data_IF_561900150514
#
_entry.id   IF_561900150514
#
_cell.length_a   1.000
_cell.length_b   1.000
_cell.length_c   1.000
_cell.angle_alpha   90.00
_cell.angle_beta   90.00
_cell.angle_gamma   90.00
#
_symmetry.space_group_name_H-M   'P 1'
#
loop_
_entity.id
_entity.type
_entity.pdbx_description
1 polymer ?
#
# COMPACT_ATOMS: atom_id res chain seq x y z
N UNK A 1 42.06 30.58 37.72
CA UNK A 1 41.53 29.94 36.66
C UNK A 1 40.24 28.84 35.99
N UNK A 2 39.57 29.25 36.39
CA UNK A 2 38.36 28.37 36.33
C UNK A 2 38.24 27.28 35.35
N UNK A 3 38.16 25.83 35.33
CA UNK A 3 37.92 24.79 34.89
C UNK A 3 36.08 25.40 34.32
N UNK A 4 35.79 25.30 33.02
CA UNK A 4 34.39 25.28 32.72
C UNK A 4 33.17 24.11 33.26
N UNK A 5 32.05 23.99 34.19
CA UNK A 5 31.48 23.48 34.61
C UNK A 5 31.12 22.67 33.73
N UNK A 6 30.82 21.20 33.97
CA UNK A 6 30.48 20.06 33.20
C UNK A 6 28.74 20.49 33.16
N UNK A 7 28.38 21.27 33.82
CA UNK A 7 26.83 21.45 33.47
C UNK A 7 26.33 22.15 32.51
N UNK A 8 26.73 23.13 31.83
CA UNK A 8 26.78 23.93 30.78
C UNK A 8 26.31 23.43 29.29
N UNK A 9 26.97 22.29 28.78
CA UNK A 9 26.89 21.29 27.93
C UNK A 9 26.09 20.01 28.05
N UNK A 10 25.76 19.72 29.35
CA UNK A 10 24.64 18.74 29.31
C UNK A 10 23.37 19.38 29.39
N UNK A 11 23.13 20.82 29.74
CA UNK A 11 22.22 21.55 29.61
C UNK A 11 21.44 21.85 28.23
N UNK A 12 22.73 22.36 26.90
CA UNK A 12 22.68 22.45 25.79
C UNK A 12 22.04 21.47 25.08
N UNK A 13 22.56 20.27 25.52
CA UNK A 13 22.01 18.77 24.53
C UNK A 13 20.67 18.17 25.15
N UNK A 14 20.39 18.57 26.53
CA UNK A 14 19.50 18.14 26.78
C UNK A 14 18.27 19.38 25.36
N UNK A 15 18.55 20.39 25.93
CA UNK A 15 17.56 21.60 24.92
C UNK A 15 17.45 21.33 23.51
N UNK A 16 18.99 20.84 22.82
CA UNK A 16 18.31 20.34 21.73
C UNK A 16 17.97 18.91 21.70
N UNK A 17 17.97 18.03 22.13
CA UNK A 17 16.79 16.97 22.32
C UNK A 17 14.92 16.79 22.65
N UNK A 18 14.89 18.59 23.72
CA UNK A 18 13.53 18.73 23.20
C UNK A 18 13.29 19.44 22.71
N UNK A 19 13.97 20.40 21.68
CA UNK A 19 13.34 21.31 20.72
C UNK A 19 13.26 20.46 19.44
N UNK A 20 13.94 19.23 18.89
CA UNK A 20 13.55 18.03 18.03
C UNK A 20 13.15 16.98 18.42
N UNK A 21 12.09 17.16 19.45
CA UNK A 21 10.83 15.85 19.34
C UNK A 21 9.85 16.98 18.74
N UNK A 22 9.52 16.45 17.76
CA UNK A 22 8.15 16.72 16.99
C UNK A 22 7.48 15.83 18.11
N UNK A 23 6.14 16.94 18.34
CA UNK A 23 5.28 16.84 19.14
C UNK A 23 4.74 15.10 18.26
N UNK A 24 4.90 14.56 18.08
CA UNK A 24 4.23 13.34 17.50
C UNK A 24 2.91 12.99 17.69
N UNK A 25 2.03 13.92 18.08
CA UNK A 25 0.63 13.71 17.96
C UNK A 25 0.16 13.38 16.64
N UNK A 26 0.28 12.29 16.31
CA UNK A 26 -0.29 11.67 14.74
C UNK A 26 -0.29 10.02 15.03
N UNK A 27 -1.14 9.31 15.10
CA UNK A 27 -1.19 7.74 15.31
C UNK A 27 0.01 6.94 14.25
N UNK A 28 1.34 7.05 14.71
CA UNK A 28 2.42 6.90 13.83
C UNK A 28 1.92 4.95 13.46
N UNK A 29 0.66 4.64 12.78
CA UNK A 29 0.80 3.08 12.38
C UNK A 29 1.78 3.21 11.38
N UNK A 30 3.05 2.37 11.99
CA UNK A 30 3.99 1.83 11.03
C UNK A 30 3.68 0.40 9.77
N UNK A 31 3.67 0.97 9.25
CA UNK A 31 2.62 0.61 7.61
C UNK A 31 2.44 -1.29 7.80
N UNK A 32 0.97 -1.13 7.89
CA UNK A 32 0.61 -2.38 7.44
C UNK A 32 0.69 -2.06 5.89
N UNK A 33 0.01 -3.33 4.92
CA UNK A 33 -0.01 -3.34 3.96
C UNK A 33 -1.08 -2.69 3.11
N UNK A 34 -1.30 -1.07 2.38
CA UNK A 34 -1.60 -0.28 1.92
C UNK A 34 -2.77 -0.79 1.56
N UNK A 35 -3.09 -1.58 0.75
CA UNK A 35 -3.66 -2.17 0.47
C UNK A 35 -5.17 -3.26 1.30
N UNK A 36 -4.81 -3.48 2.45
CA UNK A 36 -5.50 -3.93 3.09
C UNK A 36 -6.05 -3.06 3.95
N UNK A 37 -5.58 -1.15 4.02
CA UNK A 37 -6.17 -0.62 4.60
C UNK A 37 -7.36 0.04 3.63
N UNK A 38 -7.43 -0.06 2.10
CA UNK A 38 -8.35 -0.07 1.47
C UNK A 38 -9.00 -0.55 1.31
N UNK A 39 -8.76 -2.14 1.27
CA UNK A 39 -9.78 -3.70 1.59
C UNK A 39 -10.88 -2.68 2.99
N UNK A 40 -10.22 -2.71 4.17
CA UNK A 40 -11.31 -1.78 5.06
C UNK A 40 -12.05 -0.77 4.92
N UNK A 41 -11.40 0.48 4.25
CA UNK A 41 -11.83 1.17 4.05
C UNK A 41 -13.59 1.23 2.65
N UNK A 42 -13.30 0.22 1.91
CA UNK A 42 -14.23 -0.93 1.16
C UNK A 42 -15.81 -1.05 1.47
N UNK A 43 -15.42 -1.61 2.86
CA UNK A 43 -15.85 -2.67 3.87
C UNK A 43 -17.02 -1.72 4.91
N UNK A 44 -15.89 -0.73 5.18
CA UNK A 44 -16.92 0.07 6.19
C UNK A 44 -17.48 1.59 5.12
N UNK A 45 -17.32 1.40 3.74
CA UNK A 45 -18.23 1.96 2.72
C UNK A 45 -19.63 1.63 2.76
N UNK A 46 -19.39 0.10 2.36
CA UNK A 46 -20.58 -0.83 2.50
C UNK A 46 -21.29 -0.63 3.24
N UNK A 47 -20.85 -0.97 4.31
CA UNK A 47 -21.65 -1.21 5.65
C UNK A 47 -22.31 -0.43 6.28
N UNK A 48 -21.62 0.79 5.83
CA UNK A 48 -22.70 2.25 6.05
C UNK A 48 -23.48 2.29 5.14
N UNK A 49 -23.50 1.82 3.96
CA UNK A 49 -24.60 1.60 3.01
C UNK A 49 -25.20 0.52 3.30
N UNK A 50 -24.96 -0.26 4.50
CA UNK A 50 -26.02 -1.65 4.74
C UNK A 50 -26.18 -2.60 3.83
N UNK A 51 -24.60 -2.82 3.41
CA UNK A 51 -24.87 -3.56 2.69
C UNK A 51 -23.70 -4.78 3.45
N UNK A 52 -23.64 -6.66 2.91
CA UNK A 52 -22.29 -6.77 3.54
C UNK A 52 -21.05 -6.14 2.77
N UNK A 53 -20.02 -7.00 3.97
CA UNK A 53 -18.64 -7.06 4.12
C UNK A 53 -18.52 -8.07 2.87
N UNK A 54 -17.15 -7.75 1.91
CA UNK A 54 -16.61 -8.53 1.17
C UNK A 54 -15.38 -8.85 1.64
N UNK A 55 -15.10 -10.81 1.30
CA UNK A 55 -14.07 -10.99 1.87
C UNK A 55 -12.59 -10.70 1.19
N UNK A 56 -11.53 -10.48 1.61
CA UNK A 56 -10.48 -10.09 1.46
C UNK A 56 -9.52 -11.13 0.91
N UNK A 57 -9.62 -11.77 -0.68
CA UNK A 57 -9.29 -12.67 -1.62
C UNK A 57 -7.63 -11.82 -1.90
N UNK A 58 -6.89 -12.94 -1.57
CA UNK A 58 -5.23 -12.76 -1.67
C UNK A 58 -5.42 -12.92 -3.17
N UNK A 59 -5.73 -13.81 -3.86
CA UNK A 59 -6.07 -14.25 -5.59
C UNK A 59 -6.33 -12.86 -5.79
N UNK A 60 -7.16 -12.47 -5.85
CA UNK A 60 -7.83 -11.53 -6.45
C UNK A 60 -6.74 -10.02 -6.27
N UNK A 61 -6.24 -9.88 -4.91
CA UNK A 61 -5.42 -8.77 -4.86
C UNK A 61 -4.36 -9.17 -5.63
N UNK A 62 -3.53 -10.15 -5.72
CA UNK A 62 -2.36 -10.80 -6.35
C UNK A 62 -2.77 -10.48 -8.03
N UNK A 63 -3.59 -10.60 -8.30
CA UNK A 63 -4.18 -10.73 -9.55
C UNK A 63 -4.32 -8.95 -10.09
N UNK A 64 -4.78 -7.92 -9.14
CA UNK A 64 -5.06 -6.66 -9.19
C UNK A 64 -3.39 -6.22 -9.33
N UNK A 65 -2.50 -6.70 -8.42
CA UNK A 65 -1.15 -6.13 -8.92
C UNK A 65 -0.54 -6.49 -10.27
N UNK A 66 -0.98 -7.40 -10.24
CA UNK A 66 -0.19 -7.75 -12.00
C UNK A 66 -0.71 -6.96 -12.85
N UNK A 67 -2.23 -6.64 -12.91
CA UNK A 67 -2.63 -5.76 -13.43
C UNK A 67 -2.33 -4.54 -14.02
N UNK A 68 -1.89 -3.96 -12.28
CA UNK A 68 -1.33 -2.38 -12.43
C UNK A 68 0.48 -2.96 -12.72
N UNK A 69 0.71 -3.68 -12.37
CA UNK A 69 2.40 -3.96 -13.33
C UNK A 69 2.19 -3.62 -14.71
N UNK A 70 1.24 -4.34 -15.47
CA UNK A 70 1.55 -4.53 -16.74
C UNK A 70 0.88 -3.15 -17.08
N UNK A 71 0.00 -2.56 -16.90
CA UNK A 71 -0.18 -0.69 -17.16
C UNK A 71 0.42 0.64 -16.48
N UNK A 72 1.80 0.10 -16.06
CA UNK A 72 2.93 0.34 -15.33
C UNK A 72 3.25 1.93 -15.48
N UNK A 73 2.92 1.82 -16.97
CA UNK A 73 3.56 3.45 -17.85
C UNK A 73 2.20 4.32 -18.37
N UNK A 74 0.77 4.07 -18.15
CA UNK A 74 0.03 4.46 -18.57
C UNK A 74 -0.86 5.12 -17.75
N UNK A 75 -0.38 5.91 -16.43
CA UNK A 75 -0.72 6.87 -16.03
C UNK A 75 -0.85 8.34 -16.53
N UNK A 76 -2.02 8.88 -16.46
CA UNK A 76 -2.50 10.16 -17.06
C UNK A 76 -2.01 11.42 -15.81
N UNK A 77 -0.92 12.04 -15.86
CA UNK A 77 -0.52 12.81 -15.41
C UNK A 77 -1.28 14.04 -14.94
N UNK A 78 -2.52 14.29 -16.04
CA UNK A 78 -3.81 15.32 -15.29
C UNK A 78 -4.36 15.36 -14.65
N UNK A 79 -4.85 13.85 -14.58
CA UNK A 79 -6.53 13.57 -14.00
C UNK A 79 -6.12 12.41 -13.54
N UNK A 80 -4.50 11.51 -13.02
CA UNK A 80 -4.70 10.52 -12.39
C UNK A 80 -5.68 9.08 -13.17
N UNK A 81 -6.35 8.91 -14.39
CA UNK A 81 -6.37 8.23 -15.18
C UNK A 81 -5.42 6.85 -15.73
N UNK A 82 -5.91 5.53 -15.69
CA UNK A 82 -5.12 4.58 -16.20
C UNK A 82 -5.26 4.38 -17.91
N UNK A 83 -4.81 4.62 -18.64
CA UNK A 83 -5.08 4.04 -20.00
C UNK A 83 -5.08 3.10 -20.39
N UNK A 84 -5.40 2.19 -19.83
CA UNK A 84 -4.86 0.71 -19.77
C UNK A 84 -6.08 -0.38 -19.31
N UNK A 85 -6.33 -1.58 -20.69
CA UNK A 85 -7.23 -2.49 -20.44
C UNK A 85 -6.83 -3.28 -20.65
N UNK A 86 -6.13 -4.57 -19.94
CA UNK A 86 -5.81 -5.64 -20.36
C UNK A 86 -7.24 -6.75 -20.74
N UNK A 87 -6.89 -7.65 -22.14
CA UNK A 87 -7.71 -8.50 -22.08
C UNK A 87 -8.39 -8.90 -21.21
N UNK A 88 -9.58 -9.73 -20.85
CA UNK A 88 -10.55 -10.55 -19.97
C UNK A 88 -9.69 -11.85 -19.92
N UNK A 89 -9.20 -11.94 -21.04
CA UNK A 89 -8.33 -13.68 -20.61
C UNK A 89 -7.47 -13.53 -20.53
N UNK A 90 -6.07 -12.77 -19.90
CA UNK A 90 -5.30 -12.32 -19.30
C UNK A 90 -5.49 -12.62 -17.91
N UNK A 91 -6.61 -12.52 -17.30
CA UNK A 91 -6.96 -12.76 -15.93
C UNK A 91 -6.80 -14.53 -15.57
N UNK A 92 -7.02 -15.15 -16.63
CA UNK A 92 -7.05 -16.61 -16.35
C UNK A 92 -6.10 -17.22 -17.07
N UNK A 93 -5.25 -16.03 -18.00
CA UNK A 93 -4.18 -17.10 -19.03
C UNK A 93 -2.36 -16.41 -18.53
N UNK A 94 -2.94 -15.44 -17.31
CA UNK A 94 -1.49 -14.62 -17.76
C UNK A 94 -1.55 -14.64 -15.92
N UNK A 95 -2.38 -13.32 -15.81
CA UNK A 95 -2.70 -13.31 -14.18
C UNK A 95 -2.59 -13.95 -12.98
N UNK A 96 -3.71 -14.89 -13.25
CA UNK A 96 -4.03 -16.48 -12.41
C UNK A 96 -2.92 -16.77 -11.92
N UNK A 97 -2.35 -17.45 -13.52
CA UNK A 97 -1.32 -18.53 -13.01
C UNK A 97 0.09 -18.34 -12.87
N UNK A 98 0.44 -16.58 -12.87
CA UNK A 98 1.27 -15.87 -12.62
C UNK A 98 1.08 -15.82 -10.74
N UNK A 99 0.25 -15.48 -10.25
CA UNK A 99 -0.21 -15.92 -8.67
C UNK A 99 -0.46 -16.64 -7.96
N UNK A 100 0.09 -18.04 -9.10
CA UNK A 100 -0.40 -19.40 -8.40
C UNK A 100 -2.78 -19.27 -8.32
N UNK A 101 -2.82 -19.28 -9.11
CA UNK A 101 -4.69 -18.72 -8.26
C UNK A 101 -4.64 -20.17 -9.08
N UNK A 102 -5.62 -21.47 -8.08
CA UNK A 102 -5.79 -22.75 -9.04
C UNK A 102 -6.94 -22.23 -9.99
N UNK A 103 -6.68 -22.94 -11.25
CA UNK A 103 -7.62 -22.51 -12.51
C UNK A 103 -9.16 -23.28 -11.89
N UNK A 104 -9.30 -24.41 -11.15
CA UNK A 104 -10.73 -24.94 -10.80
C UNK A 104 -11.18 -24.12 -9.56
N UNK A 105 -10.70 -22.81 -9.30
CA UNK A 105 -11.28 -22.03 -8.29
C UNK A 105 -11.68 -20.38 -8.74
N UNK A 106 -10.88 -20.47 -10.05
CA UNK A 106 -11.32 -19.37 -10.73
C UNK A 106 -12.35 -18.88 -10.89
N UNK A 107 -13.33 -17.50 -10.02
CA UNK A 107 -14.22 -17.28 -10.07
C UNK A 107 -14.94 -15.94 -11.31
N UNK A 108 -15.65 -15.41 -11.52
CA UNK A 108 -16.11 -14.44 -12.43
C UNK A 108 -15.72 -12.78 -11.90
N UNK A 109 -14.94 -12.51 -12.58
CA UNK A 109 -14.50 -11.10 -12.05
C UNK A 109 -16.01 -9.91 -12.55
N UNK A 110 -16.42 -9.29 -11.58
CA UNK A 110 -17.58 -8.66 -11.54
C UNK A 110 -17.63 -7.01 -11.34
N UNK A 111 -16.13 -6.61 -11.27
CA UNK A 111 -15.91 -5.28 -11.35
C UNK A 111 -14.61 -4.62 -11.01
N UNK A 112 -14.42 -3.99 -11.73
CA UNK A 112 -12.63 -3.18 -11.35
C UNK A 112 -12.90 -1.79 -10.92
N UNK A 113 -11.85 -1.35 -10.66
CA UNK A 113 -11.72 -0.14 -10.35
C UNK A 113 -9.98 0.38 -10.42
N UNK A 114 -9.69 1.61 -11.05
CA UNK A 114 -7.64 1.56 -11.99
C UNK A 114 -7.87 3.16 -11.27
N UNK A 115 -6.76 3.29 -10.90
CA UNK A 115 -6.28 4.72 -10.79
C UNK A 115 -4.92 4.81 -10.40
N UNK A 116 -4.12 5.78 -10.30
CA UNK A 116 -2.77 6.27 -10.87
C UNK A 116 -2.75 7.43 -9.68
N UNK A 117 -1.42 8.03 -9.11
CA UNK A 117 -0.90 9.05 -8.63
C UNK A 117 0.12 9.55 -7.82
N UNK A 118 0.90 10.83 -8.69
CA UNK A 118 2.49 10.93 -8.65
C UNK A 118 2.73 11.40 -7.11
N UNK A 119 1.54 11.38 -6.28
CA UNK A 119 2.12 11.53 -4.56
C UNK A 119 2.19 10.54 -3.69
N UNK A 120 2.84 10.05 -3.11
CA UNK A 120 3.21 9.00 -2.44
C UNK A 120 2.67 9.79 -0.81
N UNK A 121 1.28 10.72 -1.16
CA UNK A 121 0.53 10.54 0.15
C UNK A 121 -0.40 10.26 0.30
N UNK A 122 -0.86 9.53 -1.20
CA UNK A 122 -2.12 8.54 -0.94
C UNK A 122 -1.48 6.96 -0.76
N UNK A 123 -0.06 6.84 -0.44
CA UNK A 123 0.44 5.80 0.41
C UNK A 123 0.00 5.57 1.78
N UNK A 124 0.34 6.61 2.28
CA UNK A 124 0.39 7.28 4.05
C UNK A 124 -1.16 7.68 4.32
N UNK A 125 -2.24 8.16 3.52
CA UNK A 125 -3.39 8.35 4.08
C UNK A 125 -4.52 7.62 2.66
N UNK A 126 -4.66 6.73 2.93
CA UNK A 126 -5.32 5.76 2.51
C UNK A 126 -7.03 6.25 2.16
N UNK A 127 -7.42 6.67 2.89
CA UNK A 127 -9.06 7.58 2.99
C UNK A 127 -9.29 8.76 1.67
N UNK A 128 -7.60 9.26 1.66
CA UNK A 128 -7.51 9.88 0.35
C UNK A 128 -7.15 9.18 -1.10
N UNK A 129 -7.01 8.03 -0.90
CA UNK A 129 -6.54 7.30 -2.12
C UNK A 129 -7.72 6.74 -2.49
N UNK A 130 -8.55 6.32 -1.33
CA UNK A 130 -9.81 5.92 -1.68
C UNK A 130 -11.02 6.91 -2.59
N UNK A 131 -10.61 7.98 -2.16
CA UNK A 131 -12.04 9.29 -2.07
C UNK A 131 -11.44 10.00 -3.90
N UNK A 132 -9.93 10.25 -3.65
CA UNK A 132 -9.37 11.31 -4.49
C UNK A 132 -9.07 10.46 -6.14
N UNK A 133 -8.22 9.27 -5.60
CA UNK A 133 -7.79 8.03 -6.64
C UNK A 133 -8.74 6.84 -7.08
N UNK A 134 -9.15 6.53 -6.11
CA UNK A 134 -10.17 5.01 -6.59
C UNK A 134 -11.72 5.16 -6.62
N UNK A 135 -12.13 6.40 -6.30
CA UNK A 135 -13.82 6.32 -5.79
C UNK A 135 -13.78 7.57 -6.02
N UNK A 136 -13.52 9.00 -7.00
CA UNK A 136 -13.88 9.48 -7.37
C UNK A 136 -14.95 10.55 -7.74
N UNK A 137 -16.30 9.41 -8.34
CA UNK A 137 -17.18 9.97 -8.71
C UNK A 137 -18.80 8.27 -8.51
N UNK A 138 -19.65 9.23 -8.89
CA UNK A 138 -20.79 8.21 -8.67
C UNK A 138 -20.55 6.83 -9.13
N UNK A 139 -19.99 6.70 -10.57
CA UNK A 139 -20.01 5.24 -11.47
C UNK A 139 -19.00 4.36 -10.58
N UNK A 140 -17.54 4.64 -10.18
CA UNK A 140 -16.82 3.98 -8.71
C UNK A 140 -17.42 3.71 -7.85
N UNK A 141 -18.51 4.71 -7.63
CA UNK A 141 -19.06 3.99 -6.14
C UNK A 141 -20.15 3.20 -6.24
N UNK A 142 -20.73 3.20 -7.71
CA UNK A 142 -21.97 2.17 -7.91
C UNK A 142 -21.29 0.77 -8.03
N UNK A 143 -20.11 0.63 -8.34
CA UNK A 143 -18.94 -0.57 -8.47
C UNK A 143 -18.55 -1.26 -6.81
N UNK A 144 -18.15 -0.08 -5.98
CA UNK A 144 -18.08 -0.65 -4.68
C UNK A 144 -19.58 -0.89 -4.42
N UNK A 145 -19.89 -0.45 -4.59
CA UNK A 145 -22.14 -0.92 -4.12
C UNK A 145 -22.93 -1.91 -4.32
N UNK A 146 -21.99 -2.58 -5.44
CA UNK A 146 -22.80 -3.39 -6.38
C UNK A 146 -23.27 -4.93 -5.24
N UNK A 147 -24.17 -5.18 -5.66
CA UNK A 147 -24.58 -6.49 -4.43
C UNK A 147 -24.00 -7.84 -5.18
N UNK A 148 -23.96 -8.07 -6.30
CA UNK A 148 -23.37 -9.25 -6.73
C UNK A 148 -21.90 -9.30 -6.58
N UNK A 149 -20.95 -8.39 -6.20
CA UNK A 149 -19.45 -8.42 -5.39
C UNK A 149 -19.86 -9.48 -4.00
N UNK A 150 -18.38 -10.28 -4.27
CA UNK A 150 -18.48 -11.02 -2.74
C UNK A 150 -17.30 -11.25 -2.10
N UNK A 151 -16.28 -11.16 -3.20
CA UNK A 151 -15.04 -10.85 -2.61
C UNK A 151 -14.41 -9.74 -2.78
N UNK A 152 -13.79 -9.23 -2.90
CA UNK A 152 -12.46 -8.09 -3.15
C UNK A 152 -10.94 -8.54 -2.56
N UNK A 153 -10.27 -7.61 -3.62
CA UNK A 153 -8.70 -7.82 -3.70
C UNK A 153 -8.15 -6.68 -4.20
N UNK A 154 -7.07 -5.75 -3.67
CA UNK A 154 -6.21 -4.87 -3.89
C UNK A 154 -4.95 -4.63 -4.55
N UNK A 155 -4.35 -4.26 -5.24
CA UNK A 155 -3.08 -4.03 -5.82
C UNK A 155 -2.45 -2.89 -5.57
N UNK A 156 -1.47 -2.53 -5.03
CA UNK A 156 -0.74 -1.96 -5.10
C UNK A 156 0.66 -2.04 -5.86
N UNK A 157 1.14 -1.04 -7.42
CA UNK A 157 2.43 -0.82 -7.88
C UNK A 157 2.58 0.42 -8.07
N UNK A 158 4.21 0.27 -7.40
CA UNK A 158 4.88 2.05 -7.46
C UNK A 158 6.33 2.07 -8.77
N UNK A 159 6.34 2.83 -9.44
CA UNK A 159 7.05 2.84 -10.23
C UNK A 159 8.47 4.08 -10.06
N UNK A 160 9.78 3.40 -9.58
CA UNK A 160 10.79 4.11 -9.35
C UNK A 160 10.88 5.69 -9.69
N UNK A 161 10.36 6.64 -8.54
CA UNK A 161 10.77 8.23 -9.61
C UNK A 161 9.60 8.53 -9.93
N UNK A 162 8.40 7.78 -9.90
CA UNK A 162 7.41 7.61 -11.11
C UNK A 162 5.78 7.20 -10.30
N UNK A 163 4.84 7.11 -10.20
CA UNK A 163 3.91 7.41 -10.20
C UNK A 163 3.50 5.58 -9.46
N UNK A 164 2.03 5.69 -8.70
CA UNK A 164 1.79 4.60 -8.02
C UNK A 164 0.63 4.29 -8.60
N UNK A 165 0.32 2.72 -8.65
CA UNK A 165 -1.01 2.64 -8.96
C UNK A 165 -1.44 2.06 -8.39
N UNK A 166 -2.97 1.81 -8.21
CA UNK A 166 -3.50 1.66 -7.29
C UNK A 166 -4.95 0.22 -8.33
N UNK A 167 -4.92 -0.98 -8.16
CA UNK A 167 -6.33 -1.76 -8.96
C UNK A 167 -6.69 -2.15 -7.42
N UNK A 168 -8.09 -2.02 -7.76
CA UNK A 168 -9.43 -2.84 -6.66
C UNK A 168 -10.18 -4.04 -7.59
N UNK A 169 -10.16 -5.16 -7.64
CA UNK A 169 -10.89 -6.13 -8.44
C UNK A 169 -12.16 -6.74 -6.90
N UNK A 170 -12.84 -6.62 -7.99
CA UNK A 170 -13.99 -7.40 -7.34
C UNK A 170 -14.40 -8.80 -7.89
N UNK A 171 -14.90 -10.05 -7.03
CA UNK A 171 -15.37 -11.22 -7.38
C UNK A 171 -16.73 -11.56 -6.77
N UNK A 172 -17.51 -12.35 -7.97
CA UNK A 172 -18.64 -13.40 -7.27
C UNK A 172 -18.54 -14.19 -6.52
N UNK A 173 -17.21 -14.98 -6.58
CA UNK A 173 -16.63 -15.79 -5.86
C UNK A 173 -16.69 -16.15 -4.02
N UNK A 174 -17.16 -17.44 -3.72
CA UNK A 174 -17.33 -17.12 -2.34
C UNK A 174 -16.21 -17.56 -1.68
N UNK A 175 -15.96 -17.42 -0.15
CA UNK A 175 -15.30 -17.62 0.59
C UNK A 175 -14.20 -19.02 0.45
N UNK A 176 -12.85 -19.09 1.15
CA UNK A 176 -12.13 -20.06 0.78
C UNK A 176 -12.75 -21.31 -0.07
N UNK A 177 -13.18 -21.09 -1.18
CA UNK A 177 -13.07 -21.96 -2.42
C UNK A 177 -12.94 -21.25 -3.99
N UNK A 178 -12.80 -19.75 -3.96
CA UNK A 178 -13.14 -18.95 -5.12
C UNK A 178 -11.04 -17.92 -4.92
N UNK A 179 -10.85 -17.92 -6.21
CA UNK A 179 -9.76 -17.49 -6.65
C UNK A 179 -8.14 -18.02 -5.43
N UNK A 180 -8.24 -19.19 -5.19
CA UNK A 180 -7.30 -19.94 -4.48
C UNK A 180 -5.78 -19.94 -4.73
N UNK A 181 -5.08 -19.79 -3.84
CA UNK A 181 -3.62 -19.83 -4.11
C UNK A 181 -3.01 -21.26 -3.90
N UNK A 182 -2.37 -21.80 -4.91
CA UNK A 182 -1.93 -23.19 -4.47
C UNK A 182 -0.75 -23.51 -3.47
N UNK A 183 -0.05 -22.10 -3.49
CA UNK A 183 0.94 -22.60 -1.65
C UNK A 183 1.05 -21.15 -1.17
N UNK A 184 0.16 -21.44 0.48
CA UNK A 184 -0.06 -20.58 1.13
C UNK A 184 0.55 -18.69 0.48
N UNK A 185 0.12 -18.70 -0.36
CA UNK A 185 -0.09 -16.85 -0.83
C UNK A 185 1.08 -16.13 -1.10
N UNK A 186 1.74 -16.85 -1.69
CA UNK A 186 3.09 -15.76 -2.49
C UNK A 186 2.91 -15.96 -4.28
N UNK A 187 2.23 -14.74 -4.34
CA UNK A 187 2.23 -14.30 -5.68
C UNK A 187 3.39 -15.46 -6.44
N UNK A 188 3.46 -16.05 -7.59
CA UNK A 188 4.15 -17.20 -7.77
C UNK A 188 5.45 -15.94 -8.41
N UNK A 189 5.06 -14.69 -8.87
CA UNK A 189 5.99 -14.23 -9.70
C UNK A 189 6.08 -12.69 -8.85
N UNK A 190 5.52 -12.49 -7.83
CA UNK A 190 5.83 -11.43 -7.18
C UNK A 190 6.94 -10.63 -6.64
N UNK A 191 7.59 -9.89 -7.79
CA UNK A 191 8.73 -9.20 -7.51
C UNK A 191 8.75 -7.54 -6.67
N UNK A 192 7.28 -6.89 -6.88
CA UNK A 192 7.56 -5.41 -6.70
C UNK A 192 6.02 -5.39 -6.69
N UNK A 193 5.69 -4.32 -5.38
CA UNK A 193 4.56 -3.65 -4.90
C UNK A 193 3.62 -4.83 -4.03
N UNK A 194 2.67 -4.62 -3.59
CA UNK A 194 1.97 -4.65 -2.53
C UNK A 194 0.23 -5.71 -3.12
N UNK A 195 -0.17 -6.79 -2.21
CA UNK A 195 -1.42 -6.80 -2.48
C UNK A 195 -2.21 -7.35 -1.22
N UNK A 196 -3.68 -7.06 -1.15
CA UNK A 196 -4.43 -7.38 0.03
C UNK A 196 -4.60 -8.82 0.24
N UNK A 197 -4.77 -9.17 1.61
CA UNK A 197 -4.59 -10.48 1.92
C UNK A 197 -3.61 -11.54 2.04
N UNK A 198 -2.47 -10.22 1.60
CA UNK A 198 -0.96 -11.28 1.78
C UNK A 198 -0.17 -11.03 2.76
N UNK A 199 0.48 -12.36 3.59
CA UNK A 199 1.14 -11.59 4.75
C UNK A 199 2.28 -11.22 4.64
N UNK A 200 2.98 -10.40 3.41
CA UNK A 200 4.06 -9.20 3.32
C UNK A 200 3.74 -8.35 3.83
N UNK A 201 4.54 -7.29 4.08
CA UNK A 201 4.96 -5.85 3.73
C UNK A 201 4.93 -5.41 2.99
N UNK A 202 4.37 -3.90 2.58
CA UNK A 202 4.84 -3.55 1.03
C UNK A 202 6.08 -3.00 1.13
N UNK A 203 6.90 -3.80 -0.20
CA UNK A 203 8.04 -3.14 -0.41
C UNK A 203 8.17 -2.28 -0.93
N UNK A 204 8.31 -0.93 0.21
CA UNK A 204 8.92 0.31 0.52
C UNK A 204 10.40 0.25 0.21
N UNK A 205 11.11 -0.20 -0.38
CA UNK A 205 12.72 0.12 0.14
C UNK A 205 12.84 1.43 0.14
N UNK A 206 14.10 1.89 1.34
CA UNK A 206 14.32 2.31 2.18
C UNK A 206 14.00 2.77 3.82
N UNK A 207 13.88 2.14 4.27
CA UNK A 207 13.41 1.93 5.59
C UNK A 207 15.51 2.02 6.22
N UNK A 208 15.72 1.78 5.64
CA UNK A 208 17.60 1.73 6.45
C UNK A 208 18.26 2.83 6.20
N UNK A 209 17.62 4.10 5.34
CA UNK A 209 18.04 5.06 4.80
C UNK A 209 18.33 5.71 6.13
N UNK A 210 16.73 6.12 6.54
CA UNK A 210 16.68 7.32 8.02
C UNK A 210 17.49 6.34 9.08
N UNK A 211 17.92 5.21 9.60
CA UNK A 211 17.92 4.27 10.45
C UNK A 211 19.85 5.10 10.22
N UNK A 212 20.47 4.78 9.34
CA UNK A 212 21.96 5.34 8.63
C UNK A 212 22.27 6.38 9.49
N UNK A 213 21.63 7.27 8.59
CA UNK A 213 21.50 9.18 8.58
C UNK A 213 21.65 9.16 10.53
N UNK A 214 20.88 8.64 11.05
CA UNK A 214 20.24 8.79 12.54
C UNK A 214 22.07 8.35 13.20
N UNK A 215 22.18 6.87 12.53
CA UNK A 215 23.39 6.44 13.46
C UNK A 215 24.61 7.44 12.98
N UNK A 216 25.15 7.96 11.72
CA UNK A 216 26.35 8.74 11.74
C UNK A 216 26.38 9.97 12.49
N UNK A 217 24.92 10.63 12.88
CA UNK A 217 24.83 11.75 13.30
C UNK A 217 25.16 11.16 14.68
N UNK A 218 24.71 10.74 15.26
CA UNK A 218 25.38 10.37 16.67
C UNK A 218 26.60 9.80 16.62
N UNK A 219 27.31 8.78 15.93
CA UNK A 219 28.79 8.66 16.09
C UNK A 219 29.56 10.18 15.73
N UNK A 220 29.07 10.98 14.82
CA UNK A 220 29.79 12.65 14.61
C UNK A 220 29.60 12.98 15.95
N UNK A 221 28.47 12.86 16.77
CA UNK A 221 28.28 14.22 17.84
C UNK A 221 29.32 13.18 19.47
N UNK A 222 29.57 11.74 19.16
CA UNK A 222 30.40 10.96 20.06
C UNK A 222 32.01 11.14 20.12
N UNK A 223 32.00 11.58 18.57
CA UNK A 223 33.69 11.62 17.99
C UNK A 223 34.01 13.00 18.50
N UNK A 224 33.50 13.92 18.42
CA UNK A 224 33.50 15.26 18.66
C UNK A 224 33.09 15.50 20.35
N UNK A 225 32.97 14.86 21.54
CA UNK A 225 32.57 15.05 22.43
C UNK A 225 34.24 14.14 23.10
N UNK A 226 34.73 13.37 22.42
CA UNK A 226 35.74 12.72 22.80
C UNK A 226 37.19 13.79 22.35
N UNK A 227 36.98 14.47 20.99
CA UNK A 227 38.25 15.50 20.52
C UNK A 227 38.14 16.39 21.70
N UNK A 228 36.71 16.47 22.38
CA UNK A 228 37.05 17.95 22.98
C UNK A 228 36.96 17.78 24.67
N UNK A 229 37.40 16.51 24.75
CA UNK A 229 37.52 16.44 26.65
C UNK A 229 39.40 15.86 26.89
#
# INVERSE_FOLDING_TARGET
MGAPKPCFCLCLCLSIIIFFLPLVSSSHHLPGNPANEIVAIINKNRTAAKLGALNDSPGLGCMALQYVELCKDNCAATNGSVNCNPPEDDFTEVFGPNCGVELPTFGTITGHIVGCSQSKRYIADPEAAFSEVLVRDGRSLSVVRNRSHKGVGVGLFGVHKGPFFWCVLFGDGETNSTFMLEERGQGIKQKKGCFSGSAFACNSSNLIRSLGLWLLSLLLCLVLHILRG
#
